data_IF_499796339961
#
_entry.id   IF_499796339961
#
_cell.length_a   1.000
_cell.length_b   1.000
_cell.length_c   1.000
_cell.angle_alpha   90.00
_cell.angle_beta   90.00
_cell.angle_gamma   90.00
#
_symmetry.space_group_name_H-M   'P 1'
#
loop_
_entity.id
_entity.type
_entity.pdbx_description
1 polymer ?
#
# COMPACT_ATOMS: atom_id res chain seq x y z
N UNK A 1 -21.82 12.83 -11.16
CA UNK A 1 -21.70 11.61 -10.09
C UNK A 1 -20.43 11.49 -9.68
N UNK A 2 -19.98 11.79 -8.64
CA UNK A 2 -19.02 11.13 -7.87
C UNK A 2 -18.46 9.83 -7.83
N UNK A 3 -17.57 9.43 -8.56
CA UNK A 3 -17.33 7.81 -8.88
C UNK A 3 -17.49 6.90 -7.11
N UNK A 4 -18.19 6.31 -7.17
CA UNK A 4 -18.10 5.47 -5.88
C UNK A 4 -16.89 4.64 -6.01
N UNK A 5 -15.91 4.88 -4.66
CA UNK A 5 -14.95 3.82 -4.97
C UNK A 5 -13.69 4.28 -4.99
N UNK A 6 -12.40 3.39 -4.91
CA UNK A 6 -11.37 3.76 -4.81
C UNK A 6 -10.26 3.17 -6.51
N UNK A 7 -10.14 4.32 -7.31
CA UNK A 7 -9.12 3.61 -8.92
C UNK A 7 -7.97 2.65 -7.90
N UNK A 8 -7.71 1.81 -8.78
CA UNK A 8 -6.78 1.05 -8.35
C UNK A 8 -5.18 1.44 -9.78
N UNK A 9 -4.82 1.94 -8.75
CA UNK A 9 -3.71 2.51 -9.66
C UNK A 9 -2.21 1.46 -9.82
N UNK A 10 -2.05 0.09 -9.31
CA UNK A 10 -1.65 -1.08 -9.35
C UNK A 10 -1.22 -1.86 -8.36
N UNK A 11 -0.70 -3.23 -8.41
CA UNK A 11 -0.81 -4.15 -7.38
C UNK A 11 0.79 -3.90 -7.68
N UNK A 12 1.06 -4.74 -5.81
CA UNK A 12 2.24 -5.13 -5.91
C UNK A 12 3.18 -3.67 -6.37
N UNK A 13 3.47 -2.80 -6.05
CA UNK A 13 4.32 -1.97 -6.70
C UNK A 13 5.52 -1.42 -5.53
N UNK A 14 6.41 -1.23 -5.91
CA UNK A 14 7.47 -0.84 -5.29
C UNK A 14 7.52 0.42 -5.26
N UNK A 15 8.03 0.32 -4.00
CA UNK A 15 7.91 1.99 -3.16
C UNK A 15 9.41 2.30 -2.25
N UNK A 16 10.87 2.87 -2.80
CA UNK A 16 11.95 2.74 -2.73
C UNK A 16 11.78 4.44 -1.68
N UNK A 17 11.78 3.93 -0.39
CA UNK A 17 12.34 5.00 0.92
C UNK A 17 14.19 4.79 0.94
N UNK A 18 13.84 5.93 1.88
CA UNK A 18 15.09 5.86 2.53
C UNK A 18 15.22 4.38 3.99
N UNK A 19 14.20 4.07 4.08
CA UNK A 19 14.23 2.54 4.94
C UNK A 19 14.39 1.21 4.10
N UNK A 20 14.40 1.56 3.03
CA UNK A 20 14.50 0.53 1.79
C UNK A 20 13.52 0.29 1.34
N UNK A 21 13.47 -0.70 0.20
CA UNK A 21 12.34 -1.07 -0.59
C UNK A 21 10.96 -1.76 -0.02
N UNK A 22 9.75 -0.25 -0.07
CA UNK A 22 8.41 -1.21 0.29
C UNK A 22 7.51 -2.05 -0.96
N UNK A 23 6.86 -2.80 -1.21
CA UNK A 23 6.22 -3.37 -1.94
C UNK A 23 4.98 -3.16 -1.03
N UNK A 24 4.26 -2.13 -1.93
CA UNK A 24 2.95 -1.72 -1.33
C UNK A 24 1.35 -3.19 -2.03
N UNK A 25 0.87 -3.61 -1.42
CA UNK A 25 -0.22 -4.29 -1.86
C UNK A 25 -1.17 -3.94 -3.10
N UNK A 26 -1.92 -2.75 -2.69
CA UNK A 26 -2.71 -2.19 -4.18
C UNK A 26 -2.09 -0.74 -3.65
N UNK A 27 -1.69 0.27 -4.35
CA UNK A 27 -1.49 1.54 -5.20
C UNK A 27 -3.07 2.45 -5.47
N UNK A 28 -3.44 3.08 -4.39
CA UNK A 28 -4.53 3.65 -5.23
C UNK A 28 -5.05 4.99 -5.32
N UNK A 29 -5.80 5.59 -6.23
CA UNK A 29 -6.16 6.95 -6.08
C UNK A 29 -7.97 7.24 -5.24
N UNK A 30 -7.89 7.85 -4.23
CA UNK A 30 -9.09 8.35 -3.80
C UNK A 30 -10.21 9.00 -4.70
N UNK A 31 -11.53 8.87 -4.75
CA UNK A 31 -12.28 9.78 -5.39
C UNK A 31 -11.62 11.58 -5.14
N UNK A 32 -11.20 11.64 -3.59
CA UNK A 32 -10.64 13.28 -3.51
C UNK A 32 -9.13 13.27 -4.38
N UNK A 33 -8.61 12.38 -5.04
CA UNK A 33 -7.20 12.71 -5.98
C UNK A 33 -5.76 12.37 -5.03
N UNK A 34 -6.70 11.95 -3.88
CA UNK A 34 -5.39 11.67 -2.89
C UNK A 34 -5.09 10.32 -3.08
N UNK A 35 -3.45 10.14 -3.61
CA UNK A 35 -2.96 8.71 -3.72
C UNK A 35 -1.98 7.59 -2.50
N UNK A 36 -3.13 7.04 -2.29
CA UNK A 36 -2.78 6.16 -1.04
C UNK A 36 -2.41 4.46 -0.83
N UNK A 37 -1.98 3.96 -0.31
CA UNK A 37 -1.05 2.75 -0.05
C UNK A 37 -2.49 2.24 0.53
N UNK A 38 -2.43 0.74 0.24
CA UNK A 38 -3.40 -0.28 0.99
C UNK A 38 -2.52 -1.29 1.33
N UNK A 39 -2.21 -1.57 2.41
CA UNK A 39 -1.64 -2.73 2.90
C UNK A 39 -3.31 -3.92 3.51
N UNK A 40 -3.02 -5.45 2.88
CA UNK A 40 -4.11 -5.86 3.37
C UNK A 40 -3.56 -6.66 4.07
N UNK A 41 -3.80 -7.45 5.37
CA UNK A 41 -3.66 -8.47 6.37
C UNK A 41 -4.88 -9.36 6.62
N UNK A 42 -4.47 -11.07 6.73
CA UNK A 42 -5.25 -11.49 6.86
C UNK A 42 -5.22 -12.57 8.07
N UNK A 43 -6.22 -12.77 8.78
CA UNK A 43 -6.12 -14.17 9.94
C UNK A 43 -5.46 -13.70 11.32
N UNK A 44 -4.43 -13.77 11.91
CA UNK A 44 -3.60 -13.35 12.78
C UNK A 44 -2.20 -12.71 11.89
N UNK A 45 -2.25 -12.12 10.66
CA UNK A 45 -0.71 -11.14 10.22
C UNK A 45 -0.66 -9.85 11.03
N UNK A 46 0.42 -9.37 11.39
CA UNK A 46 0.54 -8.44 11.70
C UNK A 46 1.54 -7.62 10.79
N UNK A 47 1.62 -6.08 10.56
CA UNK A 47 2.72 -5.42 10.29
C UNK A 47 4.30 -5.84 11.06
N UNK A 48 5.18 -6.01 10.53
CA UNK A 48 6.40 -5.78 11.30
C UNK A 48 6.99 -4.38 11.53
N UNK A 49 7.55 -4.07 12.24
CA UNK A 49 8.83 -3.07 12.72
C UNK A 49 9.17 -2.58 11.34
N UNK A 50 9.40 -3.18 10.87
CA UNK A 50 10.47 -2.90 9.18
C UNK A 50 9.36 -2.27 8.30
N UNK A 51 7.77 -2.99 8.03
CA UNK A 51 6.95 -2.33 7.32
C UNK A 51 6.89 -0.98 7.80
N UNK A 52 6.57 -0.86 9.21
CA UNK A 52 5.75 0.13 9.59
C UNK A 52 7.08 1.67 9.61
N UNK A 53 8.01 1.30 9.89
CA UNK A 53 9.19 2.18 9.35
C UNK A 53 9.14 2.27 7.81
N UNK A 54 9.09 1.32 6.96
CA UNK A 54 9.00 1.85 6.13
C UNK A 54 7.35 2.59 5.82
N UNK A 55 6.42 2.23 5.48
CA UNK A 55 5.12 3.07 5.83
C UNK A 55 4.93 4.54 6.20
N UNK A 56 6.09 4.92 7.29
CA UNK A 56 6.12 5.95 8.11
C UNK A 56 6.72 6.95 7.15
N UNK A 57 8.12 6.05 6.75
CA UNK A 57 9.03 6.97 5.52
C UNK A 57 8.58 7.56 4.56
N UNK A 58 7.84 6.55 4.14
CA UNK A 58 7.10 6.93 2.73
C UNK A 58 5.78 8.21 2.88
N UNK A 59 5.28 8.15 4.33
CA UNK A 59 4.07 8.84 4.52
C UNK A 59 4.89 10.80 5.27
N UNK A 60 6.48 10.46 5.56
CA UNK A 60 7.25 11.67 6.06
C UNK A 60 7.51 12.42 5.03
N UNK A 61 8.61 11.72 4.37
CA UNK A 61 9.65 11.78 3.32
C UNK A 61 9.36 11.71 2.13
N UNK A 62 8.37 10.63 1.84
CA UNK A 62 7.84 10.34 0.27
C UNK A 62 8.60 9.06 -0.01
N UNK A 63 8.41 8.38 -1.43
CA UNK A 63 8.85 6.72 -1.78
C UNK A 63 8.53 7.20 -3.35
N UNK A 64 9.83 7.14 -3.34
CA UNK A 64 10.27 7.00 -5.26
C UNK A 64 9.47 5.74 -5.52
N UNK A 65 8.56 5.53 -6.53
CA UNK A 65 8.04 4.57 -7.38
C UNK A 65 8.64 3.60 -8.79
N UNK A 66 8.99 2.52 -8.18
CA UNK A 66 9.53 2.01 -8.93
C UNK A 66 9.43 0.47 -8.97
N UNK A 67 10.29 -0.55 -9.97
CA UNK A 67 9.71 -1.71 -10.20
C UNK A 67 8.47 -2.01 -11.71
N UNK A 68 8.52 -2.68 -12.08
CA UNK A 68 7.65 -3.08 -13.35
C UNK A 68 6.32 -3.05 -13.14
N UNK A 69 6.06 -2.83 -11.80
CA UNK A 69 3.93 -2.78 -11.44
C UNK A 69 3.73 -0.92 -11.41
N UNK A 70 4.54 -0.47 -10.86
CA UNK A 70 4.51 1.03 -10.76
C UNK A 70 4.05 1.64 -12.48
N UNK A 71 3.00 2.30 -11.47
CA UNK A 71 2.12 3.02 -12.84
C UNK A 71 2.76 4.19 -13.58
N UNK A 72 2.74 4.08 -15.02
CA UNK A 72 3.90 4.73 -15.73
C UNK A 72 3.84 6.06 -15.65
N UNK A 73 2.43 6.74 -15.71
CA UNK A 73 2.50 8.32 -15.18
C UNK A 73 3.52 8.74 -13.71
N UNK A 74 3.21 7.45 -13.10
CA UNK A 74 4.28 8.45 -11.55
C UNK A 74 5.46 7.20 -11.42
N UNK A 75 5.66 6.33 -11.95
CA UNK A 75 6.81 5.53 -11.78
C UNK A 75 8.10 6.47 -12.17
N UNK A 76 9.53 6.46 -11.30
CA UNK A 76 10.39 7.05 -11.36
C UNK A 76 10.30 8.28 -10.30
N UNK A 77 8.91 8.51 -9.98
CA UNK A 77 8.46 10.25 -9.33
C UNK A 77 8.41 9.96 -7.61
N UNK A 78 8.91 10.76 -6.97
CA UNK A 78 8.88 10.64 -5.32
C UNK A 78 7.42 11.25 -5.26
N UNK A 79 6.74 10.71 -4.34
CA UNK A 79 5.42 10.92 -3.34
C UNK A 79 5.37 10.58 -2.19
N UNK A 80 4.53 11.48 -1.63
CA UNK A 80 4.49 11.25 0.09
C UNK A 80 2.87 10.30 -0.20
N UNK A 81 2.71 8.86 0.66
CA UNK A 81 2.00 8.17 0.11
C UNK A 81 1.36 7.63 1.74
N UNK A 82 0.42 7.51 2.46
CA UNK A 82 0.04 7.12 3.66
C UNK A 82 -0.28 6.00 3.26
N UNK A 83 -0.32 5.06 4.46
CA UNK A 83 -0.52 3.74 4.34
C UNK A 83 -1.96 3.01 5.20
N UNK A 84 -2.82 2.97 4.65
CA UNK A 84 -4.36 2.41 5.48
C UNK A 84 -4.18 0.92 5.82
N UNK A 85 -4.59 0.55 6.79
CA UNK A 85 -4.21 -1.28 7.27
C UNK A 85 -5.79 -1.92 6.94
N UNK A 86 -6.22 -2.67 6.27
CA UNK A 86 -7.17 -3.52 6.06
C UNK A 86 -6.99 -4.61 6.11
N UNK A 87 -7.71 -5.05 7.31
CA UNK A 87 -7.47 -6.46 8.12
C UNK A 87 -9.04 -7.40 7.20
N UNK A 88 -8.88 -8.33 6.79
CA UNK A 88 -9.96 -8.98 6.19
C UNK A 88 -10.02 -10.51 7.05
N UNK A 89 -10.93 -10.34 7.84
CA UNK A 89 -11.80 -11.69 8.45
C UNK A 89 -11.93 -12.77 7.08
N UNK A 90 -11.30 -13.70 7.29
CA UNK A 90 -11.25 -14.97 6.31
C UNK A 90 -12.17 -16.04 7.52
N UNK A 91 -13.21 -16.51 7.12
CA UNK A 91 -13.81 -16.98 7.94
C UNK A 91 -13.17 -18.46 8.45
N UNK A 92 -12.59 -18.25 9.65
CA UNK A 92 -11.78 -20.02 10.11
C UNK A 92 -12.96 -20.29 10.38
N UNK A 93 -13.90 -21.77 9.53
CA UNK A 93 -14.23 -22.55 9.66
C UNK A 93 -13.48 -23.26 10.46
N UNK A 94 -13.44 -23.42 11.87
CA UNK A 94 -12.36 -24.03 12.98
C UNK A 94 -12.37 -25.69 12.36
N UNK A 95 -11.15 -25.89 11.92
CA UNK A 95 -10.29 -27.15 11.79
C UNK A 95 -10.11 -27.43 12.80
N UNK A 96 -10.66 -28.05 13.55
CA UNK A 96 -10.64 -28.89 15.07
C UNK A 96 -9.11 -30.00 14.51
N UNK A 97 -7.79 -29.67 15.05
CA UNK A 97 -7.33 -30.75 15.57
C UNK A 97 -7.08 -31.53 16.68
#
# INVERSE_FOLDING_TARGET
MAAKGNRILGSQVGAQTEEGLRHIDQLVEKPSGETVAIEVKSGWAKRTAKQEAKDNAMAAKGAKLVGKNAPDALKGKTRKIKTEVYRVNVGITGGKK
#
